data_IF_471331800008
#
_entry.id   IF_471331800008
#
_cell.length_a   1.000
_cell.length_b   1.000
_cell.length_c   1.000
_cell.angle_alpha   90.00
_cell.angle_beta   90.00
_cell.angle_gamma   90.00
#
_symmetry.space_group_name_H-M   'P 1'
#
loop_
_entity.id
_entity.type
_entity.pdbx_description
1 polymer ?
#
# COMPACT_ATOMS: atom_id res chain seq x y z
N UNK A 1 -15.40 -8.18 27.15
CA UNK A 1 -14.09 -7.77 27.00
C UNK A 1 -14.18 -6.54 25.76
N UNK A 2 -13.65 -5.50 26.26
CA UNK A 2 -13.83 -4.54 25.08
C UNK A 2 -12.62 -4.45 23.89
N UNK A 3 -13.45 -5.01 22.70
CA UNK A 3 -11.97 -5.41 21.23
C UNK A 3 -11.68 -3.83 21.38
N UNK A 4 -10.44 -3.49 21.26
CA UNK A 4 -9.96 -2.44 20.99
C UNK A 4 -10.43 -1.64 19.41
N UNK A 5 -10.76 -0.27 20.20
CA UNK A 5 -11.06 0.08 18.39
C UNK A 5 -10.01 0.26 17.68
N UNK A 6 -10.57 -0.07 16.20
CA UNK A 6 -9.80 0.07 15.67
C UNK A 6 -9.51 1.66 15.14
N UNK A 7 -7.71 1.70 15.31
CA UNK A 7 -7.39 3.01 14.47
C UNK A 7 -7.72 3.73 13.32
N UNK A 8 -8.37 2.90 12.55
CA UNK A 8 -8.40 2.85 11.18
C UNK A 8 -10.25 3.02 10.85
N UNK A 9 -10.71 4.28 10.47
CA UNK A 9 -11.71 4.11 10.02
C UNK A 9 -12.46 3.35 8.43
N UNK A 10 -13.36 4.07 7.96
CA UNK A 10 -13.59 3.18 6.34
C UNK A 10 -14.08 1.85 6.32
N UNK A 11 -14.10 1.50 5.05
CA UNK A 11 -15.25 0.04 4.90
C UNK A 11 -13.72 -1.19 4.95
N UNK A 12 -14.03 -2.40 6.03
CA UNK A 12 -13.16 -3.27 6.22
C UNK A 12 -13.36 -3.91 4.82
N UNK A 13 -12.12 -4.10 4.20
CA UNK A 13 -12.07 -4.75 2.68
C UNK A 13 -11.04 -6.26 2.87
N UNK A 14 -10.76 -6.71 2.10
CA UNK A 14 -9.28 -7.41 2.41
C UNK A 14 -8.55 -7.20 0.88
N UNK A 15 -7.53 -7.03 1.19
CA UNK A 15 -6.17 -6.80 0.26
C UNK A 15 -6.66 -7.20 -1.18
N UNK A 16 -7.03 -8.85 -1.18
CA UNK A 16 -7.00 -9.69 -2.56
C UNK A 16 -8.06 -8.98 -3.49
N UNK A 17 -9.52 -7.69 -2.59
CA UNK A 17 -10.45 -7.65 -3.07
C UNK A 17 -10.07 -6.05 -3.75
N UNK A 18 -8.90 -5.72 -3.88
CA UNK A 18 -8.40 -4.80 -4.01
C UNK A 18 -7.57 -4.32 -5.02
N UNK A 19 -7.09 -5.68 -5.94
CA UNK A 19 -6.42 -6.06 -6.61
C UNK A 19 -6.81 -5.27 -8.35
N UNK A 20 -6.00 -4.51 -8.65
CA UNK A 20 -6.30 -3.38 -9.76
C UNK A 20 -6.87 -2.26 -9.52
N UNK A 21 -6.93 -1.65 -8.17
CA UNK A 21 -7.97 -0.30 -8.03
C UNK A 21 -6.84 0.50 -7.53
N UNK A 22 -7.37 1.77 -8.35
CA UNK A 22 -6.00 2.69 -7.29
C UNK A 22 -6.20 2.97 -6.24
N UNK A 23 -5.33 3.30 -5.46
CA UNK A 23 -5.47 3.44 -4.07
C UNK A 23 -4.31 4.84 -3.71
N UNK A 24 -5.23 5.46 -2.73
CA UNK A 24 -4.14 6.54 -1.85
C UNK A 24 -3.71 6.14 -0.52
N UNK A 25 -2.95 5.02 -0.18
CA UNK A 25 -2.49 4.99 1.41
C UNK A 25 -2.46 6.42 1.84
N UNK A 26 -3.01 6.46 3.43
CA UNK A 26 -3.07 7.99 4.15
C UNK A 26 -2.70 7.49 5.26
N UNK A 27 -2.85 6.09 5.67
CA UNK A 27 -2.38 6.14 7.26
C UNK A 27 -1.86 4.33 7.15
N UNK A 28 -1.08 3.92 7.87
CA UNK A 28 -0.37 2.65 7.82
C UNK A 28 0.02 2.18 9.44
N UNK A 29 -0.40 1.05 9.94
CA UNK A 29 0.92 0.40 11.08
C UNK A 29 0.73 -1.09 10.86
N UNK A 30 2.25 -1.15 11.50
CA UNK A 30 2.98 -2.42 11.29
C UNK A 30 3.06 -2.75 12.79
N UNK A 31 1.86 -4.22 12.92
CA UNK A 31 1.55 -5.25 13.96
C UNK A 31 2.59 -6.51 13.59
N UNK A 32 2.74 -6.97 14.49
CA UNK A 32 3.09 -8.58 14.52
C UNK A 32 1.96 -9.64 15.22
N UNK A 33 1.92 -10.77 14.28
CA UNK A 33 1.27 -11.79 14.51
C UNK A 33 1.69 -12.26 15.79
N UNK A 34 0.55 -12.96 16.68
CA UNK A 34 1.06 -13.12 18.46
C UNK A 34 1.29 -15.15 18.22
N UNK A 35 1.52 -15.29 17.15
CA UNK A 35 1.93 -17.07 17.07
C UNK A 35 3.41 -17.02 17.88
N UNK A 36 3.64 -17.71 18.21
CA UNK A 36 4.77 -17.95 19.01
C UNK A 36 5.75 -18.44 17.77
N UNK A 37 5.80 -19.07 17.04
CA UNK A 37 6.43 -19.79 15.71
C UNK A 37 6.50 -18.70 14.47
N UNK A 38 5.49 -17.92 14.39
CA UNK A 38 5.68 -16.75 13.13
C UNK A 38 6.19 -15.84 13.47
N UNK A 39 5.57 -14.89 14.00
CA UNK A 39 5.91 -13.59 14.41
C UNK A 39 6.12 -12.71 13.45
N UNK A 40 5.47 -12.87 12.20
CA UNK A 40 5.71 -12.31 11.06
C UNK A 40 4.67 -11.04 11.15
N UNK A 41 5.60 -9.81 10.69
CA UNK A 41 5.14 -8.21 10.60
C UNK A 41 4.22 -7.93 9.52
N UNK A 42 2.72 -7.73 9.63
CA UNK A 42 1.64 -7.25 9.08
C UNK A 42 1.41 -5.75 8.93
N UNK A 43 0.52 -5.69 8.37
CA UNK A 43 0.20 -3.99 8.04
C UNK A 43 -1.21 -3.73 8.41
N UNK A 44 -1.60 -3.06 8.94
CA UNK A 44 -2.78 -2.46 9.32
C UNK A 44 -2.77 -1.41 8.07
N UNK A 45 -3.61 -1.15 7.04
CA UNK A 45 -3.31 0.23 6.25
C UNK A 45 -5.06 0.57 6.18
N UNK A 46 -4.94 2.53 5.68
CA UNK A 46 -5.67 2.99 5.82
C UNK A 46 -5.46 3.57 4.22
N UNK A 47 -6.37 3.79 2.89
CA UNK A 47 -6.44 4.16 2.41
C UNK A 47 -7.63 4.75 1.14
N UNK A 48 -8.01 5.54 0.38
CA UNK A 48 -8.84 6.03 -0.93
C UNK A 48 -8.77 5.27 -1.54
N UNK A 49 -9.74 4.79 -2.28
CA UNK A 49 -10.00 3.27 -3.20
C UNK A 49 -10.87 4.35 -4.03
N UNK A 50 -10.49 3.99 -5.34
CA UNK A 50 -11.22 4.13 -6.50
C UNK A 50 -12.53 3.11 -5.96
N UNK A 51 -13.57 3.88 -6.54
CA UNK A 51 -14.77 2.93 -6.47
C UNK A 51 -15.28 2.68 -4.98
N UNK A 52 -14.29 2.93 -4.07
CA UNK A 52 -14.34 1.80 -3.06
C UNK A 52 -14.63 3.20 -1.79
N UNK A 53 -14.08 4.53 -2.40
CA UNK A 53 -13.94 5.46 -0.80
C UNK A 53 -12.99 4.81 -0.18
N UNK A 54 -13.36 5.45 1.56
CA UNK A 54 -12.09 5.19 2.54
C UNK A 54 -12.53 4.37 2.85
N UNK A 55 -11.51 2.75 2.48
CA UNK A 55 -11.27 1.56 3.47
C UNK A 55 -10.03 1.34 4.32
N UNK A 56 -10.20 0.13 4.88
CA UNK A 56 -9.06 -0.32 5.40
C UNK A 56 -8.83 -1.61 5.63
N UNK A 57 -7.91 -2.36 5.39
CA UNK A 57 -7.17 -3.67 5.27
C UNK A 57 -5.91 -3.94 6.30
N UNK A 58 -6.04 -5.21 5.96
CA UNK A 58 -4.34 -5.97 6.02
C UNK A 58 -4.02 -6.46 5.19
N UNK A 59 -2.39 -6.81 5.52
CA UNK A 59 -1.72 -7.68 4.75
C UNK A 59 -0.70 -8.23 5.49
N UNK A 60 -0.40 -9.24 5.64
CA UNK A 60 0.80 -9.80 5.40
C UNK A 60 1.41 -9.88 4.16
N UNK A 61 1.22 -10.01 2.94
CA UNK A 61 2.28 -10.47 1.75
C UNK A 61 3.30 -9.40 2.19
N UNK A 62 4.29 -10.36 1.72
CA UNK A 62 5.50 -10.03 1.78
C UNK A 62 6.23 -8.81 1.07
N UNK A 63 5.87 -8.34 0.17
CA UNK A 63 6.25 -7.45 -0.82
C UNK A 63 5.58 -6.25 -0.62
N UNK A 64 4.08 -6.35 -0.22
CA UNK A 64 3.36 -5.50 0.61
C UNK A 64 4.08 -4.40 1.61
N UNK A 65 4.53 -5.44 2.79
CA UNK A 65 5.05 -5.13 3.94
C UNK A 65 6.32 -4.52 3.50
N UNK A 66 7.06 -4.84 2.79
CA UNK A 66 8.65 -3.96 2.21
C UNK A 66 8.42 -2.94 2.16
N UNK A 67 7.58 -2.51 0.96
CA UNK A 67 7.32 -0.98 0.55
C UNK A 67 6.22 -0.56 1.48
N UNK A 68 5.40 -0.69 2.25
CA UNK A 68 4.37 0.02 3.33
C UNK A 68 5.54 0.50 4.55
N UNK A 69 6.84 -0.74 4.84
CA UNK A 69 7.58 0.01 5.91
C UNK A 69 8.72 1.16 5.22
N UNK A 70 8.89 1.06 3.86
CA UNK A 70 9.74 2.08 3.78
C UNK A 70 9.24 3.51 2.99
N UNK A 71 7.86 3.41 2.59
CA UNK A 71 7.82 4.91 1.97
C UNK A 71 7.13 5.42 2.59
N UNK A 72 7.06 6.73 2.27
CA UNK A 72 6.59 8.36 3.05
C UNK A 72 5.00 8.00 2.74
N UNK A 73 4.14 8.58 4.00
CA UNK A 73 3.07 8.72 3.78
C UNK A 73 2.59 10.45 2.79
N UNK A 74 1.62 10.65 2.20
CA UNK A 74 1.08 9.67 1.49
C UNK A 74 0.95 8.53 0.18
N UNK A 75 1.02 7.32 -0.05
CA UNK A 75 1.63 6.86 -0.86
C UNK A 75 0.29 6.92 -1.87
N UNK A 76 0.83 8.20 -3.07
CA UNK A 76 -0.43 8.17 -3.99
C UNK A 76 -0.24 6.98 -5.15
N UNK A 77 -1.48 7.04 -5.75
CA UNK A 77 -1.57 6.28 -6.89
C UNK A 77 -1.43 4.68 -7.34
N UNK A 78 -1.35 4.24 -5.94
CA UNK A 78 -0.98 2.65 -5.83
C UNK A 78 -1.73 1.96 -6.35
N UNK A 79 -1.43 0.18 -7.13
CA UNK A 79 -2.14 -0.57 -7.70
C UNK A 79 -1.76 -1.91 -6.83
N UNK A 80 -2.35 -2.67 -6.27
CA UNK A 80 -2.53 -3.83 -5.73
C UNK A 80 -1.90 -4.62 -6.86
N UNK A 81 -1.33 -5.03 -7.71
CA UNK A 81 -1.25 -6.35 -8.52
C UNK A 81 -1.10 -7.85 -7.82
N UNK A 82 -1.05 -8.85 -8.43
CA UNK A 82 -0.71 -10.01 -8.08
C UNK A 82 0.32 -10.94 -8.99
N UNK A 83 1.27 -11.71 -9.30
CA UNK A 83 1.85 -12.20 -9.81
C UNK A 83 3.01 -13.66 -9.14
N UNK A 84 3.13 -14.50 -9.67
CA UNK A 84 4.32 -15.26 -8.96
C UNK A 84 4.67 -15.32 -7.51
N UNK A 85 5.25 -13.92 -7.34
CA UNK A 85 5.93 -13.37 -5.80
C UNK A 85 4.72 -12.72 -4.85
N UNK A 86 3.19 -13.33 -5.34
CA UNK A 86 1.98 -12.44 -4.14
C UNK A 86 1.99 -11.35 -4.66
N UNK A 87 1.15 -10.35 -3.64
CA UNK A 87 0.92 -9.18 -3.76
C UNK A 87 2.03 -8.46 -4.32
N UNK A 88 1.84 -7.22 -4.99
CA UNK A 88 2.63 -6.22 -4.97
C UNK A 88 2.22 -5.10 -5.12
N UNK A 89 2.43 -3.63 -4.93
CA UNK A 89 2.29 -2.32 -5.20
C UNK A 89 3.37 -2.31 -6.37
N UNK A 90 2.59 -1.83 -7.62
CA UNK A 90 2.61 -1.34 -8.78
C UNK A 90 2.88 0.05 -9.05
N UNK A 91 3.77 0.68 -9.24
CA UNK A 91 3.78 2.04 -8.93
C UNK A 91 3.01 3.40 -9.58
N UNK A 92 2.66 4.53 -8.92
CA UNK A 92 2.04 5.57 -9.73
C UNK A 92 2.61 5.40 -11.37
N UNK A 93 1.29 5.54 -12.15
CA UNK A 93 1.10 5.50 -13.75
C UNK A 93 1.80 7.21 -13.84
N UNK A 94 3.03 7.49 -13.72
CA UNK A 94 3.48 8.41 -14.13
C UNK A 94 2.97 9.21 -15.79
N UNK A 95 2.85 9.91 -16.26
CA UNK A 95 2.16 10.94 -17.58
C UNK A 95 3.43 10.72 -18.01
N UNK A 96 4.25 10.38 -18.99
CA UNK A 96 4.95 10.58 -20.01
C UNK A 96 5.95 11.54 -19.73
N UNK A 97 5.41 12.43 -19.46
CA UNK A 97 6.00 14.24 -19.17
C UNK A 97 7.07 13.82 -18.00
N UNK A 98 5.55 13.24 -16.87
CA UNK A 98 6.22 13.02 -15.78
C UNK A 98 7.40 12.42 -15.30
N UNK A 99 6.93 11.28 -15.98
CA UNK A 99 8.50 10.18 -15.96
C UNK A 99 9.59 11.21 -16.97
N UNK A 100 9.29 11.81 -18.07
CA UNK A 100 10.65 12.10 -18.41
C UNK A 100 10.85 13.43 -17.72
N UNK A 101 10.61 13.89 -17.01
CA UNK A 101 11.50 14.87 -16.02
C UNK A 101 11.73 14.35 -14.95
N UNK A 102 11.53 13.71 -14.55
CA UNK A 102 11.87 12.27 -13.73
C UNK A 102 13.37 12.13 -13.77
N UNK A 103 13.12 11.25 -15.21
CA UNK A 103 14.86 10.76 -15.54
C UNK A 103 15.43 12.30 -15.60
N UNK A 104 15.57 13.10 -16.30
CA UNK A 104 15.63 14.38 -16.24
C UNK A 104 16.77 14.78 -15.17
N UNK A 105 15.77 14.90 -14.13
CA UNK A 105 16.63 15.07 -12.52
C UNK A 105 17.58 14.44 -12.16
N UNK A 106 17.19 12.91 -12.41
CA UNK A 106 17.77 11.96 -11.63
C UNK A 106 19.16 11.42 -12.61
N UNK A 107 19.06 11.52 -13.67
CA UNK A 107 20.36 11.59 -14.58
C UNK A 107 21.19 13.53 -14.90
N UNK A 108 20.68 13.88 -14.58
CA UNK A 108 20.92 15.46 -14.31
C UNK A 108 20.91 15.74 -16.11
N UNK A 109 20.46 15.19 -16.78
CA UNK A 109 20.20 15.68 -18.11
C UNK A 109 19.59 16.80 -18.32
N UNK A 110 20.51 17.92 -19.00
CA UNK A 110 19.93 19.47 -18.96
C UNK A 110 20.18 19.48 -21.05
N UNK A 111 18.43 19.80 -21.24
CA UNK A 111 18.18 19.84 -22.72
C UNK A 111 18.22 21.17 -23.13
#
# INVERSE_FOLDING_TARGET
>A
MQKQPTRFAGKKMKADLLIGKKQTIVDKEERRTKRPDTNQPYYDVQAIVEGEGLVRYSTGAHLLVQELRSASLPMRDKVIQQDWRGLFFEGSVYTLEEEEERIRREFNINY
#
